data_IF_718471541727
#
_entry.id   IF_718471541727
#
_cell.length_a   1.000
_cell.length_b   1.000
_cell.length_c   1.000
_cell.angle_alpha   90.00
_cell.angle_beta   90.00
_cell.angle_gamma   90.00
#
_symmetry.space_group_name_H-M   'P 1'
#
loop_
_entity.id
_entity.type
_entity.pdbx_description
1 polymer ?
#
# COMPACT_ATOMS: atom_id res chain seq x y z
N UNK A 1 -12.32 0.47 -13.17
CA UNK A 1 -10.55 -0.21 -12.84
C UNK A 1 -9.83 -0.20 -13.69
N UNK A 2 -8.69 0.41 -14.55
CA UNK A 2 -8.17 -0.34 -15.61
C UNK A 2 -6.90 -1.21 -14.91
N UNK A 3 -6.84 -1.85 -16.55
CA UNK A 3 -5.61 -3.13 -16.30
C UNK A 3 -4.66 -2.75 -15.19
N UNK A 4 -4.17 -1.61 -15.71
CA UNK A 4 -2.73 -1.34 -15.08
C UNK A 4 -2.67 -0.56 -13.22
N UNK A 5 -4.16 -0.52 -12.85
CA UNK A 5 -4.78 0.07 -11.36
C UNK A 5 -4.44 -2.26 -10.46
N UNK A 6 -4.59 -2.66 -11.58
CA UNK A 6 -5.20 -4.05 -10.79
C UNK A 6 -3.60 -5.10 -10.65
N UNK A 7 -2.54 -4.41 -11.49
CA UNK A 7 -1.37 -5.26 -11.97
C UNK A 7 -0.46 -4.16 -10.61
N UNK A 8 -0.66 -2.90 -10.62
CA UNK A 8 0.28 -2.00 -9.38
C UNK A 8 -0.29 -2.54 -7.89
N UNK A 9 -1.36 -3.00 -7.73
CA UNK A 9 -2.31 -3.44 -6.80
C UNK A 9 -1.81 -5.40 -5.99
N UNK A 10 -1.76 -5.52 -6.97
CA UNK A 10 -0.87 -7.19 -6.95
C UNK A 10 0.61 -7.37 -6.69
N UNK A 11 1.18 -5.86 -7.10
CA UNK A 11 3.11 -6.21 -6.92
C UNK A 11 2.92 -5.31 -5.60
N UNK A 12 1.76 -4.60 -4.76
CA UNK A 12 1.47 -4.11 -3.84
C UNK A 12 1.71 -5.23 -2.93
N UNK A 13 0.37 -5.78 -2.99
CA UNK A 13 0.23 -7.06 -2.00
C UNK A 13 1.32 -8.34 -2.08
N UNK A 14 1.75 -7.98 -3.04
CA UNK A 14 3.21 -9.46 -3.18
C UNK A 14 4.71 -8.59 -1.63
N UNK A 15 4.67 -7.26 -2.45
CA UNK A 15 5.43 -6.66 -1.73
C UNK A 15 5.35 -6.73 -0.05
N UNK A 16 3.87 -6.19 0.49
CA UNK A 16 3.47 -6.22 1.80
C UNK A 16 3.79 -7.60 1.95
N UNK A 17 3.46 -8.77 1.53
CA UNK A 17 3.62 -9.97 2.07
C UNK A 17 5.03 -10.91 2.52
N UNK A 18 5.53 -9.95 1.29
CA UNK A 18 7.12 -10.09 1.40
C UNK A 18 7.84 -9.60 2.93
N UNK A 19 7.31 -8.18 2.93
CA UNK A 19 7.94 -7.37 3.97
C UNK A 19 7.36 -7.99 5.53
N UNK A 20 6.08 -8.51 5.52
CA UNK A 20 5.58 -8.82 6.60
C UNK A 20 6.01 -10.22 7.03
N UNK A 21 7.11 -11.06 6.52
CA UNK A 21 7.26 -12.37 6.65
C UNK A 21 9.14 -12.04 6.55
N UNK A 22 9.51 -11.13 5.85
CA UNK A 22 11.26 -11.47 5.83
C UNK A 22 11.82 -9.72 6.18
N UNK A 23 10.79 -9.06 6.40
CA UNK A 23 11.15 -7.36 6.41
C UNK A 23 12.01 -6.80 5.30
N UNK A 24 11.72 -5.61 5.46
CA UNK A 24 12.21 -4.68 4.15
C UNK A 24 13.36 -4.90 3.52
N UNK A 25 14.10 -5.04 4.29
CA UNK A 25 16.12 -5.40 4.13
C UNK A 25 16.19 -6.42 3.47
N UNK A 26 15.65 -7.64 3.46
CA UNK A 26 15.77 -8.97 2.88
C UNK A 26 14.89 -9.24 1.21
N UNK A 27 13.90 -8.06 0.81
CA UNK A 27 13.35 -7.84 0.02
C UNK A 27 13.77 -7.95 -1.21
N UNK A 28 13.58 -8.14 -2.62
CA UNK A 28 14.31 -8.00 -3.75
C UNK A 28 13.29 -7.72 -4.71
N UNK A 29 13.40 -6.84 -5.93
CA UNK A 29 12.94 -6.90 -7.50
C UNK A 29 12.47 -8.00 -7.83
N UNK A 30 13.24 -9.13 -7.69
CA UNK A 30 12.66 -10.42 -8.32
C UNK A 30 12.23 -11.35 -7.43
N UNK A 31 12.37 -11.19 -5.92
CA UNK A 31 11.24 -11.89 -5.08
C UNK A 31 9.89 -11.39 -5.46
N UNK A 32 10.00 -10.06 -5.32
CA UNK A 32 8.72 -9.57 -5.51
C UNK A 32 7.99 -9.64 -6.70
N UNK A 33 8.41 -10.09 -7.75
CA UNK A 33 8.17 -10.09 -9.21
C UNK A 33 7.66 -11.94 -8.88
N UNK A 34 8.21 -12.77 -8.38
CA UNK A 34 8.21 -14.17 -8.49
C UNK A 34 6.67 -14.06 -7.30
N UNK A 35 6.74 -13.06 -6.17
CA UNK A 35 5.41 -13.34 -5.33
C UNK A 35 4.38 -12.64 -6.04
N UNK A 36 4.40 -11.75 -7.33
CA UNK A 36 3.27 -11.47 -7.56
C UNK A 36 2.86 -12.56 -8.66
N UNK A 37 3.19 -13.21 -9.18
CA UNK A 37 3.50 -14.19 -10.40
C UNK A 37 3.37 -13.34 -11.63
N UNK A 38 3.98 -12.52 -11.87
CA UNK A 38 4.84 -11.83 -12.81
C UNK A 38 6.18 -12.14 -13.44
N UNK A 39 6.60 -12.01 -14.39
CA UNK A 39 8.01 -11.74 -15.23
C UNK A 39 8.81 -10.80 -14.73
N UNK A 40 9.86 -11.01 -14.59
CA UNK A 40 10.91 -10.29 -13.53
C UNK A 40 11.02 -8.88 -14.81
N UNK A 41 10.99 -8.77 -15.83
CA UNK A 41 11.32 -7.66 -16.95
C UNK A 41 9.81 -6.76 -16.58
N UNK A 42 8.88 -7.44 -16.18
CA UNK A 42 7.05 -6.71 -15.74
C UNK A 42 7.66 -6.00 -15.23
N UNK A 43 7.52 -5.85 -14.15
CA UNK A 43 7.81 -5.22 -12.75
C UNK A 43 8.77 -4.05 -13.14
N UNK A 44 9.35 -3.92 -13.91
CA UNK A 44 10.65 -2.76 -13.89
C UNK A 44 9.54 -1.81 -14.51
N UNK A 45 9.02 -2.37 -15.80
CA UNK A 45 8.05 -1.63 -16.67
C UNK A 45 7.11 -0.59 -15.41
N UNK A 46 6.98 -1.06 -14.37
CA UNK A 46 5.98 -0.09 -13.30
C UNK A 46 7.22 0.85 -12.36
N UNK A 47 8.26 -0.01 -12.21
CA UNK A 47 8.60 0.32 -10.85
C UNK A 47 10.51 0.32 -11.37
N UNK A 48 11.58 1.13 -11.29
CA UNK A 48 12.67 1.38 -11.49
C UNK A 48 13.88 0.84 -10.62
N UNK A 49 12.91 0.91 -9.28
CA UNK A 49 13.70 0.25 -8.23
C UNK A 49 13.18 -0.17 -7.13
N UNK A 50 13.37 -1.17 -6.11
CA UNK A 50 12.91 -1.10 -4.95
C UNK A 50 12.41 0.04 -3.74
N UNK A 51 13.28 0.99 -3.93
CA UNK A 51 12.94 2.29 -2.99
C UNK A 51 11.66 3.02 -4.14
N UNK A 52 11.91 3.09 -4.92
CA UNK A 52 10.63 3.48 -6.21
C UNK A 52 8.93 3.06 -5.87
N UNK A 53 9.45 1.38 -5.32
CA UNK A 53 8.02 0.70 -5.33
C UNK A 53 7.87 1.02 -3.81
N UNK A 54 9.17 0.80 -3.01
CA UNK A 54 8.44 1.49 -1.39
C UNK A 54 8.03 2.50 -1.45
N UNK A 55 8.51 3.60 -1.94
CA UNK A 55 7.63 5.27 -2.20
C UNK A 55 6.44 5.09 -2.50
N UNK A 56 6.29 4.25 -3.45
CA UNK A 56 4.48 4.60 -4.22
C UNK A 56 3.81 3.52 -2.98
N UNK A 57 4.08 2.34 -2.53
CA UNK A 57 3.49 1.71 -1.57
C UNK A 57 2.91 2.28 -0.67
N UNK A 58 4.23 3.14 0.34
CA UNK A 58 3.62 3.98 1.57
C UNK A 58 3.15 4.69 1.27
N UNK A 59 2.92 5.32 -0.02
CA UNK A 59 1.36 6.42 -0.15
C UNK A 59 0.25 6.15 -0.33
N UNK A 60 0.36 4.99 -1.03
CA UNK A 60 -0.70 4.14 -1.70
C UNK A 60 -1.21 3.82 0.18
N UNK A 61 -0.21 3.14 1.17
CA UNK A 61 -1.11 2.49 2.43
C UNK A 61 -1.24 3.80 3.09
N UNK A 62 -0.59 4.62 2.89
CA UNK A 62 -1.26 6.21 3.64
C UNK A 62 -2.20 7.02 3.51
N UNK A 63 -2.62 6.91 2.30
CA UNK A 63 -4.32 6.64 1.39
C UNK A 63 -5.21 6.00 2.30
N UNK A 64 -5.00 4.75 1.97
CA UNK A 64 -5.81 3.47 2.91
C UNK A 64 -6.20 4.35 4.18
N UNK A 65 -5.28 4.57 4.75
CA UNK A 65 -5.11 4.76 6.56
C UNK A 65 -6.06 6.15 6.69
N UNK A 66 -5.73 7.53 5.68
CA UNK A 66 -6.43 8.71 6.06
C UNK A 66 -8.07 8.16 5.47
N UNK A 67 -8.10 7.13 4.23
CA UNK A 67 -10.03 6.70 4.59
C UNK A 67 -9.90 6.20 5.09
N UNK A 68 -9.66 5.15 6.27
CA UNK A 68 -10.07 4.11 7.28
C UNK A 68 -10.47 5.37 8.61
N UNK A 69 -9.18 6.03 9.22
CA UNK A 69 -9.29 7.42 10.06
C UNK A 69 -10.30 8.38 9.53
N UNK A 70 -10.56 9.10 8.38
CA UNK A 70 -11.97 9.89 8.24
C UNK A 70 -13.16 9.25 7.73
N UNK A 71 -13.15 7.88 8.04
CA UNK A 71 -14.61 7.21 7.78
C UNK A 71 -15.71 7.61 8.72
N UNK A 72 -17.31 8.49 8.23
CA UNK A 72 -17.92 8.65 9.07
C UNK A 72 -17.46 9.87 9.85
N UNK A 73 -16.73 10.64 9.69
CA UNK A 73 -16.41 11.72 10.42
C UNK A 73 -17.04 12.74 9.59
N UNK A 74 -17.97 13.51 11.13
CA UNK A 74 -19.02 14.92 10.82
C UNK A 74 -18.27 16.06 11.22
N UNK A 75 -17.89 16.91 10.39
CA UNK A 75 -16.88 18.23 11.06
C UNK A 75 -17.21 18.99 11.24
N UNK A 76 -19.07 19.13 11.80
CA UNK A 76 -19.85 19.80 12.95
C UNK A 76 -20.10 19.51 13.97
N UNK A 77 -19.66 18.13 13.82
CA UNK A 77 -19.40 17.73 15.60
C UNK A 77 -18.12 18.38 16.50
N UNK A 78 -18.38 18.70 17.53
CA UNK A 78 -17.36 18.73 18.55
C UNK A 78 -15.93 18.32 17.87
N UNK A 79 -15.24 18.88 17.92
CA UNK A 79 -13.90 17.82 17.77
C UNK A 79 -13.12 16.75 18.28
N UNK A 80 -13.22 16.44 20.42
CA UNK A 80 -13.27 15.18 20.84
C UNK A 80 -14.52 14.11 20.39
N UNK A 81 -15.78 14.33 19.38
CA UNK A 81 -16.03 13.29 19.27
C UNK A 81 -15.63 13.29 17.66
N UNK A 82 -15.32 14.09 16.87
CA UNK A 82 -14.19 13.92 15.69
C UNK A 82 -13.92 12.47 15.80
N UNK A 83 -12.65 12.82 17.15
CA UNK A 83 -11.44 12.62 17.65
C UNK A 83 -11.80 10.77 18.01
N UNK A 84 -13.24 10.66 18.93
CA UNK A 84 -13.30 9.27 19.29
C UNK A 84 -13.92 8.52 17.65
N UNK A 85 -14.51 9.46 17.34
CA UNK A 85 -14.99 8.76 15.84
C UNK A 85 -13.76 8.32 14.76
N UNK A 86 -13.00 8.80 14.96
CA UNK A 86 -11.42 8.27 14.35
C UNK A 86 -10.82 6.94 14.98
N UNK A 87 -10.88 6.95 16.06
CA UNK A 87 -10.68 6.23 17.22
C UNK A 87 -11.05 4.71 16.81
N UNK A 88 -12.47 4.97 16.51
CA UNK A 88 -13.27 3.67 16.79
C UNK A 88 -12.79 3.26 14.88
N UNK A 89 -12.20 3.92 14.38
CA UNK A 89 -11.93 3.44 12.79
C UNK A 89 -10.73 2.76 12.87
N UNK A 90 -9.76 2.63 13.43
CA UNK A 90 -8.38 2.12 13.76
C UNK A 90 -8.91 0.22 14.41
#
# INVERSE_FOLDING_TARGET
>A
MTAENEMLQQIFRATEKLIAQYGVHQISMQKIAKEAGIAAGTIYIYFKSKEELLQRLAFDLFQRFQTCVNKGINPDLPLFQQYRQMWWNL
#
